data_IF_674342025295
#
_entry.id   IF_674342025295
#
_cell.length_a   1.000
_cell.length_b   1.000
_cell.length_c   1.000
_cell.angle_alpha   90.00
_cell.angle_beta   90.00
_cell.angle_gamma   90.00
#
_symmetry.space_group_name_H-M   'P 1'
#
loop_
_entity.id
_entity.type
_entity.pdbx_description
1 polymer ?
#
# COMPACT_ATOMS: atom_id res chain seq x y z
N UNK A 1 -86.90 6.60 -42.14
CA UNK A 1 -85.72 5.94 -41.03
C UNK A 1 -84.32 6.15 -41.08
N UNK A 2 -83.74 7.33 -41.98
CA UNK A 2 -82.55 7.40 -42.57
C UNK A 2 -81.37 8.27 -42.35
N UNK A 3 -81.76 9.37 -41.92
CA UNK A 3 -81.40 10.91 -41.59
C UNK A 3 -80.30 10.26 -40.01
N UNK A 4 -81.20 9.95 -38.96
CA UNK A 4 -80.04 9.58 -37.83
C UNK A 4 -79.62 8.69 -38.17
N UNK A 5 -79.07 7.45 -39.24
CA UNK A 5 -78.20 6.69 -38.90
C UNK A 5 -76.52 7.41 -39.52
N UNK A 6 -77.00 8.19 -39.93
CA UNK A 6 -75.62 8.84 -41.22
C UNK A 6 -74.43 9.80 -39.98
N UNK A 7 -75.39 9.98 -39.18
CA UNK A 7 -74.72 11.11 -38.18
C UNK A 7 -74.11 10.44 -36.73
N UNK A 8 -74.69 9.05 -36.70
CA UNK A 8 -74.33 8.54 -35.18
C UNK A 8 -72.95 7.52 -35.75
N UNK A 9 -72.38 7.36 -37.17
CA UNK A 9 -71.73 6.59 -37.83
C UNK A 9 -70.49 7.71 -38.16
N UNK A 10 -70.76 8.85 -38.17
CA UNK A 10 -69.83 9.96 -38.38
C UNK A 10 -68.98 10.29 -36.76
N UNK A 11 -70.05 10.66 -35.85
CA UNK A 11 -69.69 10.36 -34.40
C UNK A 11 -69.10 9.43 -33.50
N UNK A 12 -69.53 8.09 -34.12
CA UNK A 12 -68.14 7.30 -34.17
C UNK A 12 -67.24 7.07 -34.65
N UNK A 13 -67.02 7.55 -36.07
CA UNK A 13 -66.05 7.67 -36.40
C UNK A 13 -64.60 9.05 -35.83
N UNK A 14 -65.37 9.77 -35.17
CA UNK A 14 -64.77 11.23 -34.50
C UNK A 14 -64.18 10.18 -33.09
N UNK A 15 -64.70 9.84 -32.26
CA UNK A 15 -64.86 9.40 -31.57
C UNK A 15 -63.85 8.27 -31.40
N UNK A 16 -63.57 7.15 -32.37
CA UNK A 16 -62.60 6.33 -32.42
C UNK A 16 -61.55 6.87 -32.85
N UNK A 17 -61.16 7.94 -33.88
CA UNK A 17 -60.37 8.60 -34.06
C UNK A 17 -59.60 9.89 -32.74
N UNK A 18 -60.25 10.46 -32.40
CA UNK A 18 -59.84 11.17 -30.99
C UNK A 18 -59.25 9.97 -30.20
N UNK A 19 -59.83 8.76 -29.67
CA UNK A 19 -59.28 7.47 -29.14
C UNK A 19 -58.09 7.13 -29.48
N UNK A 20 -57.60 6.91 -30.82
CA UNK A 20 -56.43 6.16 -31.27
C UNK A 20 -55.25 7.38 -31.12
N UNK A 21 -55.59 9.49 -31.07
CA UNK A 21 -54.84 10.28 -30.90
C UNK A 21 -54.24 9.96 -29.43
N UNK A 22 -55.16 10.39 -28.42
CA UNK A 22 -55.13 10.40 -27.05
C UNK A 22 -53.48 9.07 -26.38
N UNK A 23 -54.13 7.31 -27.12
CA UNK A 23 -53.33 6.98 -26.70
C UNK A 23 -51.60 6.75 -27.26
N UNK A 24 -51.64 7.44 -28.70
CA UNK A 24 -50.39 7.97 -29.22
C UNK A 24 -50.03 8.72 -28.21
N UNK A 25 -50.70 10.15 -28.36
CA UNK A 25 -49.88 11.13 -27.14
C UNK A 25 -49.66 10.49 -26.26
N UNK A 26 -50.20 9.88 -24.80
CA UNK A 26 -49.64 9.02 -24.14
C UNK A 26 -48.24 8.01 -23.97
N UNK A 27 -48.28 7.71 -24.94
CA UNK A 27 -47.38 6.58 -25.23
C UNK A 27 -45.99 7.90 -25.27
N UNK A 28 -46.21 8.76 -25.99
CA UNK A 28 -45.22 9.49 -26.26
C UNK A 28 -44.83 10.38 -25.14
N UNK A 29 -45.61 10.57 -24.47
CA UNK A 29 -45.25 11.50 -22.97
C UNK A 29 -45.00 10.22 -21.99
N UNK A 30 -44.93 8.90 -22.01
CA UNK A 30 -44.16 7.55 -21.33
C UNK A 30 -43.01 7.74 -21.60
N UNK A 31 -43.01 8.06 -22.94
CA UNK A 31 -41.46 7.71 -23.66
C UNK A 31 -40.48 9.20 -23.64
N UNK A 32 -40.99 10.17 -23.15
CA UNK A 32 -39.88 11.48 -22.75
C UNK A 32 -39.86 11.17 -21.34
N UNK A 33 -40.86 10.69 -20.71
CA UNK A 33 -40.34 10.70 -18.90
C UNK A 33 -39.33 9.56 -19.23
N UNK A 34 -39.14 8.53 -19.48
CA UNK A 34 -38.41 7.22 -19.67
C UNK A 34 -36.92 8.24 -20.01
N UNK A 35 -37.35 8.60 -21.05
CA UNK A 35 -35.72 9.43 -21.30
C UNK A 35 -35.21 10.76 -20.55
N UNK A 36 -35.98 11.27 -19.77
CA UNK A 36 -36.25 12.27 -18.99
C UNK A 36 -35.44 11.49 -17.92
N UNK A 37 -35.91 10.26 -17.18
CA UNK A 37 -35.42 9.55 -16.06
C UNK A 37 -33.82 9.01 -16.80
N UNK A 38 -34.04 8.85 -17.82
CA UNK A 38 -32.39 8.05 -18.29
C UNK A 38 -31.44 9.43 -18.08
N UNK A 39 -32.03 10.14 -18.78
CA UNK A 39 -31.01 11.42 -18.78
C UNK A 39 -30.21 11.99 -17.60
N UNK A 40 -31.22 11.94 -16.38
CA UNK A 40 -30.70 12.17 -15.63
C UNK A 40 -29.85 11.63 -14.59
N UNK A 41 -30.52 9.92 -14.67
CA UNK A 41 -29.70 9.38 -13.87
C UNK A 41 -27.56 8.82 -14.87
N UNK A 42 -28.39 9.27 -16.45
CA UNK A 42 -26.37 9.76 -16.70
C UNK A 42 -25.61 10.71 -16.30
N UNK A 43 -26.76 11.62 -16.33
CA UNK A 43 -25.62 13.61 -15.70
C UNK A 43 -25.13 13.11 -14.12
N UNK A 44 -26.13 12.19 -13.43
CA UNK A 44 -25.63 11.78 -12.31
C UNK A 44 -24.23 11.08 -12.11
N UNK A 45 -24.21 10.33 -13.07
CA UNK A 45 -22.99 9.45 -13.27
C UNK A 45 -21.87 9.94 -13.84
N UNK A 46 -22.25 11.11 -14.84
CA UNK A 46 -21.17 11.66 -15.71
C UNK A 46 -20.60 12.80 -14.08
N UNK A 47 -21.40 13.08 -13.15
CA UNK A 47 -20.81 13.81 -12.26
C UNK A 47 -20.35 13.32 -11.59
N UNK A 48 -20.05 12.06 -11.07
CA UNK A 48 -19.86 10.78 -9.91
C UNK A 48 -18.42 10.46 -10.72
N UNK A 49 -18.34 10.27 -12.02
CA UNK A 49 -17.00 9.95 -12.69
C UNK A 49 -16.06 11.23 -12.82
N UNK A 50 -16.41 12.41 -13.07
CA UNK A 50 -16.21 13.66 -13.15
C UNK A 50 -14.93 13.73 -11.56
N UNK A 51 -16.21 13.62 -11.07
CA UNK A 51 -15.24 13.52 -9.10
C UNK A 51 -14.61 12.59 -8.73
N UNK A 52 -14.40 11.37 -9.71
CA UNK A 52 -13.68 10.14 -9.25
C UNK A 52 -12.70 10.81 -10.05
N UNK A 53 -12.40 11.21 -11.24
CA UNK A 53 -11.00 11.43 -12.15
C UNK A 53 -10.79 12.93 -11.87
N UNK A 54 -11.21 13.67 -10.82
CA UNK A 54 -10.77 14.94 -10.20
C UNK A 54 -10.04 14.64 -9.23
N UNK A 55 -10.46 13.87 -8.33
CA UNK A 55 -9.97 12.93 -7.17
C UNK A 55 -8.65 12.14 -7.76
N UNK A 56 -8.39 11.44 -8.60
CA UNK A 56 -7.56 10.27 -8.98
C UNK A 56 -6.28 11.80 -9.30
N UNK A 57 -6.68 12.49 -10.34
CA UNK A 57 -5.77 13.30 -11.17
C UNK A 57 -5.15 14.42 -10.12
N UNK A 58 -5.96 14.43 -9.01
CA UNK A 58 -5.23 15.48 -8.15
C UNK A 58 -3.65 14.43 -7.09
N UNK A 59 -4.16 13.25 -7.13
CA UNK A 59 -3.34 12.48 -6.57
C UNK A 59 -2.25 12.28 -7.08
N UNK A 60 -2.33 12.13 -8.23
CA UNK A 60 -1.41 12.03 -9.44
C UNK A 60 -0.51 13.23 -9.38
N UNK A 61 -0.73 14.44 -9.72
CA UNK A 61 0.04 15.59 -9.66
C UNK A 61 0.71 15.25 -8.01
N UNK A 62 -0.04 15.06 -7.12
CA UNK A 62 0.79 15.28 -5.78
C UNK A 62 2.43 14.24 -5.57
N UNK A 63 1.85 12.98 -6.33
CA UNK A 63 2.78 12.21 -6.48
C UNK A 63 4.01 12.50 -7.72
N UNK A 64 3.89 12.80 -8.36
CA UNK A 64 4.92 13.55 -9.34
C UNK A 64 5.76 14.52 -8.58
N UNK A 65 4.53 15.53 -7.95
CA UNK A 65 5.64 16.76 -7.61
C UNK A 65 6.08 16.06 -6.02
N UNK A 66 6.02 15.00 -5.33
CA UNK A 66 6.96 14.17 -4.10
C UNK A 66 8.19 13.48 -5.12
N UNK A 67 7.77 12.66 -6.30
CA UNK A 67 8.79 12.24 -6.93
C UNK A 67 9.72 13.23 -7.52
N UNK A 68 9.77 14.53 -7.89
CA UNK A 68 10.33 15.69 -8.37
C UNK A 68 11.43 15.90 -6.99
N UNK A 69 10.41 16.13 -6.04
CA UNK A 69 11.18 17.05 -4.73
C UNK A 69 12.36 15.57 -4.51
N UNK A 70 12.06 14.10 -4.40
CA UNK A 70 12.80 13.50 -4.24
C UNK A 70 14.03 12.96 -5.25
N UNK A 71 13.65 13.17 -6.59
CA UNK A 71 14.94 13.47 -7.70
C UNK A 71 15.58 14.72 -7.25
N UNK A 72 14.91 15.30 -7.23
CA UNK A 72 16.38 16.91 -6.48
C UNK A 72 16.77 16.51 -5.70
N UNK A 73 16.55 15.89 -4.52
CA UNK A 73 17.38 15.42 -3.45
C UNK A 73 18.25 13.94 -3.74
N UNK A 74 18.10 13.25 -4.68
CA UNK A 74 19.22 12.75 -4.67
C UNK A 74 20.33 13.11 -5.47
N UNK A 75 19.89 14.23 -6.78
CA UNK A 75 20.71 14.52 -7.25
C UNK A 75 21.81 15.40 -6.63
N UNK A 76 21.31 16.37 -5.08
CA UNK A 76 21.82 17.10 -4.46
C UNK A 76 22.96 16.01 -3.78
N UNK A 77 22.88 14.70 -3.53
CA UNK A 77 23.50 13.54 -2.67
C UNK A 77 24.74 13.46 -3.48
N UNK A 78 24.00 13.54 -4.69
CA UNK A 78 24.99 13.15 -5.41
C UNK A 78 25.42 11.57 -6.75
N UNK A 79 26.21 11.56 -7.39
CA UNK A 79 26.56 9.98 -7.83
C UNK A 79 26.29 9.09 -7.39
N UNK A 80 25.49 8.18 -8.20
CA UNK A 80 25.05 6.26 -7.30
C UNK A 80 23.71 6.63 -6.85
N UNK A 81 23.24 7.41 -6.05
CA UNK A 81 22.01 7.58 -5.91
C UNK A 81 20.61 7.90 -6.78
N UNK A 82 19.54 7.53 -6.33
CA UNK A 82 18.28 7.16 -7.35
C UNK A 82 17.35 7.26 -6.36
N UNK A 83 16.22 7.32 -7.23
CA UNK A 83 14.85 7.21 -7.14
C UNK A 83 13.96 6.28 -8.04
N UNK A 84 13.48 5.65 -7.00
CA UNK A 84 12.47 4.47 -7.81
C UNK A 84 11.03 4.57 -7.20
N UNK A 85 10.37 4.43 -7.89
CA UNK A 85 8.96 4.37 -7.59
C UNK A 85 8.41 2.84 -7.62
N UNK A 86 7.59 2.30 -5.85
CA UNK A 86 7.33 0.76 -6.21
C UNK A 86 6.13 0.97 -5.18
N UNK A 87 5.40 -0.34 -5.38
CA UNK A 87 4.42 -0.62 -4.91
C UNK A 87 4.07 0.04 -3.58
N UNK A 88 4.78 0.00 -2.92
CA UNK A 88 5.27 0.40 -0.87
C UNK A 88 4.86 2.02 -1.36
N UNK A 89 5.49 2.66 -1.95
CA UNK A 89 5.82 3.87 -2.60
C UNK A 89 7.17 4.22 -2.93
N UNK A 90 7.03 5.99 -3.16
CA UNK A 90 8.95 6.17 -3.81
C UNK A 90 10.10 5.64 -2.39
N UNK A 91 10.88 5.41 -3.22
CA UNK A 91 12.09 4.55 -2.51
C UNK A 91 13.35 6.02 -3.15
N UNK A 92 14.09 6.32 -1.80
CA UNK A 92 15.72 6.52 -2.48
C UNK A 92 16.77 5.62 -1.82
N UNK A 93 17.63 5.38 -3.41
CA UNK A 93 17.97 3.94 -2.85
C UNK A 93 19.34 4.55 -2.83
N UNK A 94 20.51 4.21 -1.99
CA UNK A 94 21.86 4.60 -1.88
C UNK A 94 22.55 3.21 -2.16
N UNK A 95 23.60 2.83 -2.89
CA UNK A 95 24.76 1.97 -2.83
C UNK A 95 25.22 1.79 -1.70
N UNK A 96 25.49 0.83 -1.14
CA UNK A 96 26.75 0.32 -0.08
C UNK A 96 27.95 1.05 0.06
N UNK A 97 28.76 1.52 -0.72
CA UNK A 97 29.48 1.95 -0.91
C UNK A 97 29.86 3.33 -0.02
N UNK A 98 28.78 4.54 -0.86
CA UNK A 98 28.31 5.68 -0.34
C UNK A 98 28.33 5.68 1.26
N UNK A 99 27.55 4.82 1.86
CA UNK A 99 27.56 4.74 3.20
C UNK A 99 28.34 4.13 4.02
N UNK A 100 28.74 2.87 3.98
CA UNK A 100 29.63 1.95 4.51
C UNK A 100 30.68 1.93 3.73
N UNK A 101 31.59 1.02 4.86
CA UNK A 101 32.85 0.15 4.05
C UNK A 101 31.93 -1.59 4.04
N UNK A 102 32.85 -2.35 2.95
CA UNK A 102 32.22 -3.48 2.79
C UNK A 102 32.24 -4.59 4.15
N UNK A 103 30.87 -4.83 4.37
CA UNK A 103 31.00 -5.58 5.99
C UNK A 103 31.07 -5.12 7.14
N UNK A 104 31.01 -3.33 6.86
CA UNK A 104 30.96 -3.01 8.09
C UNK A 104 29.49 -2.47 7.69
N UNK A 105 29.08 -1.61 9.00
CA UNK A 105 27.93 -0.99 9.63
C UNK A 105 27.98 0.55 10.20
N UNK A 106 29.31 0.70 10.40
CA UNK A 106 29.62 2.34 10.66
C UNK A 106 29.82 3.25 9.31
N UNK A 107 28.92 4.04 9.71
CA UNK A 107 28.90 5.21 8.69
C UNK A 107 29.99 6.07 8.02
N UNK A 108 30.22 6.13 7.03
CA UNK A 108 31.41 6.79 6.62
C UNK A 108 31.28 8.12 6.52
N UNK A 109 32.23 8.85 7.01
CA UNK A 109 32.00 10.32 7.06
C UNK A 109 31.50 11.20 5.78
N UNK A 110 31.99 10.54 4.49
CA UNK A 110 31.17 10.81 3.17
C UNK A 110 29.49 10.67 3.57
N UNK A 111 29.02 9.23 3.95
CA UNK A 111 27.92 8.94 3.86
C UNK A 111 27.19 9.93 4.93
N UNK A 112 28.29 10.39 6.13
CA UNK A 112 27.08 11.51 6.65
C UNK A 112 26.63 12.84 6.42
N UNK A 113 27.66 13.17 5.08
CA UNK A 113 27.14 14.18 4.51
C UNK A 113 26.16 14.29 3.38
N UNK A 114 25.95 12.79 2.76
CA UNK A 114 24.42 12.30 2.29
C UNK A 114 23.38 12.35 3.22
N UNK A 115 23.87 12.08 4.58
CA UNK A 115 22.50 11.25 4.93
C UNK A 115 21.88 12.73 5.89
N UNK A 116 22.50 13.64 6.32
CA UNK A 116 22.42 15.06 6.32
C UNK A 116 22.00 15.87 5.38
N UNK A 117 21.89 15.58 4.26
CA UNK A 117 20.93 15.86 3.22
C UNK A 117 19.50 15.29 3.33
N UNK A 118 19.53 13.98 3.54
CA UNK A 118 17.95 13.24 3.78
C UNK A 118 17.41 13.85 4.93
N UNK A 119 18.17 14.23 6.09
CA UNK A 119 17.47 14.76 7.22
C UNK A 119 17.25 16.30 6.98
N UNK A 120 17.66 17.43 6.00
CA UNK A 120 17.16 18.34 5.66
C UNK A 120 16.03 18.29 5.11
N UNK A 121 15.90 17.71 4.09
CA UNK A 121 14.60 16.97 2.92
C UNK A 121 13.52 16.52 4.51
N UNK A 122 13.98 15.94 5.65
CA UNK A 122 12.74 15.22 6.44
C UNK A 122 12.51 16.68 7.55
N UNK A 123 13.33 17.72 7.65
CA UNK A 123 13.07 18.93 8.43
C UNK A 123 12.20 19.38 7.96
N UNK A 124 12.46 19.60 6.23
CA UNK A 124 11.56 20.61 5.41
C UNK A 124 9.98 20.01 5.15
N UNK A 125 9.91 18.72 5.49
CA UNK A 125 8.63 18.03 5.07
C UNK A 125 8.03 17.23 6.60
N UNK A 126 7.78 17.55 7.59
CA UNK A 126 7.45 16.87 8.97
C UNK A 126 6.59 16.21 8.48
N UNK A 127 5.65 15.77 7.97
CA UNK A 127 4.65 15.57 7.28
C UNK A 127 5.40 13.79 6.58
N UNK A 128 6.25 13.57 6.65
CA UNK A 128 6.70 12.76 5.95
C UNK A 128 7.42 11.77 7.05
N UNK A 129 7.44 10.41 7.18
CA UNK A 129 8.46 9.38 7.87
C UNK A 129 9.00 8.71 7.02
N UNK A 130 10.30 8.09 7.26
CA UNK A 130 10.60 6.95 6.36
C UNK A 130 10.71 5.86 7.17
N UNK A 131 10.95 4.70 6.05
CA UNK A 131 11.29 3.49 6.63
C UNK A 131 12.96 3.45 5.95
N UNK A 132 13.58 2.78 6.79
CA UNK A 132 15.31 2.76 6.46
C UNK A 132 15.30 1.16 5.86
N UNK A 133 15.55 0.57 4.85
CA UNK A 133 15.64 -0.50 4.38
C UNK A 133 16.89 -0.86 4.16
N UNK A 134 17.52 -2.12 4.90
CA UNK A 134 19.12 -2.67 4.56
C UNK A 134 19.16 -3.83 3.59
N UNK A 135 19.90 -4.18 2.67
CA UNK A 135 19.98 -5.05 2.18
C UNK A 135 21.35 -5.60 1.94
N UNK A 136 21.89 -6.32 1.32
CA UNK A 136 23.27 -7.71 1.17
C UNK A 136 22.56 -8.16 -0.50
N UNK A 137 23.50 -8.99 -0.98
CA UNK A 137 24.03 -10.10 -1.97
C UNK A 137 23.64 -10.99 -1.13
N UNK A 138 24.17 -11.96 -1.57
CA UNK A 138 23.53 -13.48 -1.15
C UNK A 138 25.69 -13.88 -1.15
N UNK A 139 26.52 -13.16 -0.98
CA UNK A 139 27.50 -13.72 -0.80
C UNK A 139 27.63 -13.85 0.81
N UNK A 140 28.45 -14.88 1.27
CA UNK A 140 28.56 -15.16 2.88
C UNK A 140 29.11 -13.95 3.31
N UNK A 141 28.76 -13.61 4.19
CA UNK A 141 30.14 -13.09 5.18
C UNK A 141 31.13 -14.08 5.78
N UNK A 142 32.61 -13.28 5.31
CA UNK A 142 33.95 -14.51 5.66
C UNK A 142 34.41 -13.36 6.53
N UNK A 143 34.57 -12.33 6.21
CA UNK A 143 35.79 -11.22 6.93
C UNK A 143 35.46 -10.97 8.40
N UNK A 144 34.38 -10.45 8.35
CA UNK A 144 33.57 -9.65 9.41
C UNK A 144 32.47 -10.86 10.06
N UNK A 145 32.61 -11.99 9.95
CA UNK A 145 31.46 -12.89 10.37
C UNK A 145 31.84 -13.23 12.49
N UNK A 146 32.79 -12.55 12.61
CA UNK A 146 32.91 -12.13 14.25
C UNK A 146 31.88 -11.20 14.60
N UNK A 147 31.44 -10.23 13.91
CA UNK A 147 30.65 -8.90 14.03
C UNK A 147 29.16 -9.34 13.59
N UNK A 148 29.26 -10.23 12.91
CA UNK A 148 28.02 -10.71 12.16
C UNK A 148 27.56 -11.92 12.01
N UNK A 149 26.32 -12.24 12.40
CA UNK A 149 26.17 -13.92 12.13
C UNK A 149 25.47 -14.37 10.59
N UNK A 150 25.05 -13.34 10.01
CA UNK A 150 23.83 -13.28 8.70
C UNK A 150 24.35 -12.04 8.10
N UNK A 151 23.65 -11.86 6.72
CA UNK A 151 23.54 -10.82 6.06
C UNK A 151 22.36 -10.28 6.57
N UNK A 152 21.29 -10.68 7.02
CA UNK A 152 20.40 -10.24 7.85
C UNK A 152 20.70 -9.44 8.97
N UNK A 153 21.79 -10.22 10.11
CA UNK A 153 22.10 -9.38 11.01
C UNK A 153 22.73 -7.58 10.46
N UNK A 154 23.93 -7.93 9.20
CA UNK A 154 24.12 -7.11 8.88
C UNK A 154 23.85 -5.90 7.94
N UNK A 155 22.03 -6.32 7.55
CA UNK A 155 21.22 -5.18 6.99
C UNK A 155 20.55 -4.91 8.11
N UNK A 156 20.26 -5.16 9.06
CA UNK A 156 20.11 -4.78 10.01
C UNK A 156 20.67 -3.38 11.09
N UNK A 157 21.66 -4.21 11.28
CA UNK A 157 22.59 -3.47 12.25
C UNK A 157 23.24 -1.81 10.66
N UNK A 158 22.62 -1.96 9.63
CA UNK A 158 23.63 -0.61 8.98
C UNK A 158 21.99 -0.07 9.30
N UNK A 159 20.28 -0.66 8.88
CA UNK A 159 18.89 0.42 8.86
C UNK A 159 19.54 1.09 10.33
N UNK A 160 19.65 0.58 11.23
CA UNK A 160 20.08 0.44 12.64
C UNK A 160 21.32 1.82 12.70
N UNK A 161 22.28 1.96 12.26
CA UNK A 161 22.98 2.78 11.97
C UNK A 161 22.90 4.42 11.58
N UNK A 162 21.87 4.15 10.50
CA UNK A 162 21.36 5.55 10.07
C UNK A 162 20.00 5.66 10.56
N UNK A 163 19.39 5.21 11.41
CA UNK A 163 18.33 5.32 12.41
C UNK A 163 18.98 6.70 13.46
N UNK A 164 20.20 6.00 14.19
CA UNK A 164 20.61 6.69 15.05
C UNK A 164 21.89 7.93 14.33
N UNK A 165 21.60 7.72 13.32
CA UNK A 165 22.40 8.91 12.56
C UNK A 165 21.15 10.17 12.55
N UNK A 166 20.46 9.83 11.84
CA UNK A 166 18.77 10.63 11.92
C UNK A 166 18.46 11.05 12.92
N UNK A 167 18.22 10.03 13.88
CA UNK A 167 17.49 10.24 15.36
C UNK A 167 18.57 11.61 16.33
N UNK A 168 19.69 10.55 16.67
CA UNK A 168 20.82 11.35 17.66
C UNK A 168 21.58 12.33 17.00
N UNK A 169 22.38 12.55 15.66
CA UNK A 169 22.79 13.61 15.60
C UNK A 169 22.16 14.23 14.43
N UNK A 170 21.06 14.43 14.06
CA UNK A 170 20.42 15.07 13.34
C UNK A 170 18.63 15.81 13.72
N UNK A 171 18.54 15.00 15.12
CA UNK A 171 18.01 15.27 15.50
C UNK A 171 15.95 15.25 14.99
N UNK A 172 16.51 14.07 14.15
CA UNK A 172 14.91 13.46 13.79
C UNK A 172 13.95 13.07 14.36
N UNK A 173 12.51 13.02 14.75
CA UNK A 173 11.74 12.18 15.57
C UNK A 173 11.68 11.07 15.59
N UNK A 174 12.00 9.98 16.75
CA UNK A 174 12.02 8.74 16.24
C UNK A 174 10.99 8.09 15.84
N UNK A 175 9.90 8.25 16.21
CA UNK A 175 8.69 7.93 15.67
C UNK A 175 8.27 8.25 13.84
N UNK A 176 9.43 9.06 13.52
CA UNK A 176 9.33 9.08 12.06
C UNK A 176 10.36 8.57 11.08
N UNK A 177 11.29 7.58 11.86
CA UNK A 177 12.17 6.81 11.33
C UNK A 177 12.08 5.56 11.80
N UNK A 178 11.92 4.22 10.73
CA UNK A 178 11.47 2.57 10.90
C UNK A 178 12.54 2.38 9.94
N UNK A 179 13.05 1.35 11.39
CA UNK A 179 14.11 0.12 10.21
C UNK A 179 13.51 -1.07 10.10
N UNK A 180 14.28 -1.78 8.64
CA UNK A 180 14.42 -3.07 8.33
C UNK A 180 15.14 -3.74 7.44
N UNK A 181 15.54 -4.72 8.17
CA UNK A 181 16.42 -5.73 7.40
C UNK A 181 16.30 -6.64 6.73
N UNK A 182 16.24 -7.15 5.35
CA UNK A 182 16.13 -7.91 4.49
C UNK A 182 17.18 -9.09 4.10
N UNK A 183 18.42 -8.59 4.61
CA UNK A 183 19.02 -9.18 3.95
C UNK A 183 19.29 -9.14 2.81
N UNK A 184 19.81 -10.87 1.96
CA UNK A 184 19.74 -10.88 0.42
C UNK A 184 18.58 -11.37 -0.36
N UNK A 185 17.12 -11.24 0.26
CA UNK A 185 16.16 -11.86 0.18
C UNK A 185 14.89 -10.85 -0.77
N UNK A 186 15.54 -9.66 -0.99
CA UNK A 186 14.55 -8.49 -1.64
C UNK A 186 15.92 -8.07 -3.09
N UNK A 187 16.55 -9.23 -3.87
CA UNK A 187 17.38 -8.31 -4.57
C UNK A 187 16.35 -7.76 -5.82
N UNK A 188 17.53 -6.53 -6.21
CA UNK A 188 16.75 -5.68 -7.31
C UNK A 188 17.65 -5.87 -9.15
N UNK A 189 18.57 -6.77 -8.64
CA UNK A 189 19.09 -7.55 -9.64
C UNK A 189 19.83 -8.59 -9.41
N UNK A 190 20.19 -9.03 -10.61
CA UNK A 190 20.95 -10.71 -10.43
C UNK A 190 21.76 -10.92 -9.33
N UNK A 191 22.26 -12.03 -8.71
CA UNK A 191 22.92 -12.21 -7.62
C UNK A 191 23.90 -13.31 -8.48
N UNK A 192 23.95 -13.60 -9.29
CA UNK A 192 25.25 -14.19 -10.28
C UNK A 192 26.01 -13.43 -10.87
N UNK A 193 26.22 -12.09 -11.01
CA UNK A 193 26.95 -11.07 -11.77
C UNK A 193 26.98 -9.66 -10.56
N UNK A 194 28.49 -9.80 -10.71
CA UNK A 194 29.36 -9.05 -9.96
C UNK A 194 28.54 -7.47 -9.94
N UNK A 195 27.96 -7.03 -11.09
CA UNK A 195 27.55 -5.89 -11.30
C UNK A 195 25.79 -5.70 -10.43
N UNK A 196 25.30 -7.09 -10.64
CA UNK A 196 24.05 -6.78 -9.57
C UNK A 196 23.95 -7.23 -8.05
N UNK A 197 24.96 -8.04 -7.79
CA UNK A 197 25.81 -8.16 -6.31
C UNK A 197 26.22 -6.71 -5.79
N UNK A 198 26.65 -5.86 -6.36
CA UNK A 198 26.49 -4.12 -6.41
C UNK A 198 25.77 -3.73 -5.91
N UNK A 199 24.25 -3.76 -6.78
CA UNK A 199 23.56 -3.23 -6.97
C UNK A 199 21.80 -3.34 -5.83
N UNK A 200 22.60 -4.82 -5.46
CA UNK A 200 21.97 -5.48 -4.37
C UNK A 200 22.46 -5.40 -3.03
N UNK A 201 23.48 -4.57 -2.75
CA UNK A 201 24.30 -3.75 -1.34
C UNK A 201 24.06 -2.69 -1.43
N UNK A 202 22.91 -2.36 -0.76
CA UNK A 202 21.74 -0.98 -0.75
C UNK A 202 21.33 -0.54 0.49
N UNK A 203 20.92 0.53 0.98
CA UNK A 203 19.99 1.19 2.15
C UNK A 203 19.32 2.12 0.83
N UNK A 204 17.46 1.77 1.32
CA UNK A 204 16.64 1.77 1.04
C UNK A 204 15.88 3.21 1.82
N UNK A 205 15.66 4.63 1.31
CA UNK A 205 14.55 4.85 2.09
C UNK A 205 13.16 4.86 1.98
N UNK A 206 12.48 4.24 1.91
CA UNK A 206 11.08 3.80 1.91
C UNK A 206 10.35 5.36 2.11
N UNK A 207 9.61 6.33 1.23
CA UNK A 207 8.89 7.38 1.79
C UNK A 207 8.00 6.90 1.96
N UNK A 208 7.37 7.09 3.19
CA UNK A 208 5.78 7.44 3.78
C UNK A 208 5.35 8.30 4.47
N UNK A 209 4.37 8.74 3.02
CA UNK A 209 3.63 9.64 3.18
C UNK A 209 2.26 9.33 4.00
N UNK A 210 1.85 9.93 5.17
CA UNK A 210 0.94 9.89 6.06
C UNK A 210 -0.44 9.82 5.36
N UNK A 211 -0.76 8.71 4.84
CA UNK A 211 -1.87 8.85 3.95
C UNK A 211 -2.46 8.29 5.15
N UNK A 212 -3.73 8.96 5.51
CA UNK A 212 -4.50 8.80 6.39
C UNK A 212 -5.04 8.04 7.41
N UNK A 213 -4.14 8.50 9.16
CA UNK A 213 -4.25 7.61 10.15
C UNK A 213 -4.68 6.53 9.82
N UNK A 214 -4.26 5.20 10.01
CA UNK A 214 -4.53 4.18 10.60
C UNK A 214 -6.08 4.47 11.45
N UNK A 215 -7.42 3.47 10.98
CA UNK A 215 -8.53 3.85 11.38
C UNK A 215 -8.21 3.82 12.93
N UNK A 216 -8.68 4.77 13.70
CA UNK A 216 -8.30 5.12 15.73
C UNK A 216 -8.40 3.46 15.69
N UNK A 217 -6.93 3.11 16.01
CA UNK A 217 -7.39 1.59 17.30
C UNK A 217 -8.91 1.59 17.70
N UNK A 218 -9.49 0.86 17.57
CA UNK A 218 -10.91 0.18 18.16
C UNK A 218 -10.35 -0.09 19.65
N UNK A 219 -10.27 1.07 20.11
CA UNK A 219 -10.52 1.13 22.14
C UNK A 219 -11.62 0.71 21.96
N UNK A 220 -11.76 -0.51 22.81
CA UNK A 220 -12.71 -0.82 23.84
C UNK A 220 -14.01 -2.01 23.14
N UNK A 221 -13.12 -3.49 22.54
CA UNK A 221 -14.22 -4.69 22.39
C UNK A 221 -14.21 -4.76 23.86
N UNK A 222 -14.79 -3.71 25.16
CA UNK A 222 -15.41 -4.27 25.78
C UNK A 222 -16.65 -4.62 25.52
N UNK A 223 -16.74 -5.68 25.33
CA UNK A 223 -18.45 -6.51 25.40
C UNK A 223 -17.85 -7.40 26.54
N UNK A 224 -18.17 -7.40 27.57
CA UNK A 224 -18.69 -8.57 28.44
C UNK A 224 -19.80 -8.79 28.25
N UNK A 225 -20.13 -10.52 27.71
CA UNK A 225 -21.54 -10.60 27.56
C UNK A 225 -21.11 -12.05 26.65
N UNK A 226 -21.55 -13.06 27.14
CA UNK A 226 -21.51 -14.47 26.14
C UNK A 226 -20.53 -14.89 25.82
N UNK A 227 -19.86 -15.42 26.54
CA UNK A 227 -18.92 -16.68 26.38
C UNK A 227 -19.94 -17.78 27.46
N UNK A 228 -21.31 -18.44 26.80
CA UNK A 228 -21.38 -19.40 27.57
C UNK A 228 -20.85 -20.87 27.28
N UNK A 229 -20.08 -20.78 28.45
CA UNK A 229 -19.24 -22.19 28.48
C UNK A 229 -19.86 -23.39 28.12
N UNK A 230 -19.80 -24.01 27.15
CA UNK A 230 -20.37 -25.55 26.74
C UNK A 230 -19.61 -26.63 27.40
N UNK A 231 -19.90 -26.70 28.87
CA UNK A 231 -19.29 -27.73 29.34
C UNK A 231 -19.77 -29.24 28.19
N UNK A 232 -18.23 -29.39 28.05
CA UNK A 232 -17.91 -31.15 27.46
C UNK A 232 -17.72 -31.79 28.29
N UNK A 233 -18.47 -32.84 28.21
CA UNK A 233 -18.44 -34.03 29.15
C UNK A 233 -17.78 -34.78 29.51
N UNK A 234 -16.76 -34.59 30.51
CA UNK A 234 -15.60 -35.99 31.07
C UNK A 234 -16.42 -37.54 30.21
N UNK A 235 -15.47 -37.23 29.41
CA UNK A 235 -15.54 -39.10 28.95
C UNK A 235 -14.49 -39.87 29.72
N UNK A 236 -15.11 -40.70 30.93
CA UNK A 236 -13.94 -41.60 31.82
C UNK A 236 -13.31 -43.14 30.78
N UNK A 237 -11.65 -42.46 30.58
CA UNK A 237 -11.47 -43.50 29.96
C UNK A 237 -10.72 -44.24 31.52
N UNK A 238 -11.61 -45.45 31.39
CA UNK A 238 -10.64 -46.38 32.23
C UNK A 238 -9.21 -47.26 32.54
N UNK A 239 -8.64 -47.01 33.67
CA UNK A 239 -7.35 -47.81 33.10
C UNK A 239 -7.51 -49.21 32.79
N UNK A 240 -6.34 -49.82 32.22
CA UNK A 240 -5.95 -50.96 32.31
C UNK A 240 -4.57 -51.14 32.14
N UNK A 241 -4.03 -51.47 32.44
CA UNK A 241 -2.51 -52.32 33.20
C UNK A 241 -1.95 -53.02 32.66
N UNK A 242 -1.10 -54.08 31.68
CA UNK A 242 -0.55 -54.71 31.58
C UNK A 242 0.81 -54.75 31.23
N UNK A 243 2.00 -55.23 31.94
CA UNK A 243 3.78 -55.35 31.89
C UNK A 243 3.05 -56.82 31.62
N UNK A 244 4.09 -57.08 30.67
CA UNK A 244 5.40 -58.36 31.01
C UNK A 244 6.81 -57.97 30.57
N UNK A 245 7.37 -58.44 31.79
CA UNK A 245 8.59 -58.38 31.83
C UNK A 245 9.19 -59.71 30.64
N UNK A 246 10.57 -59.36 30.67
CA UNK A 246 11.64 -60.45 30.56
C UNK A 246 11.68 -60.58 28.92
N UNK A 247 13.06 -60.85 28.84
CA UNK A 247 14.21 -61.36 28.70
C UNK A 247 15.29 -61.27 28.42
N UNK A 248 16.33 -61.47 29.37
CA UNK A 248 17.49 -61.49 28.84
C UNK A 248 18.19 -62.78 28.31
N UNK A 249 19.59 -62.70 27.51
CA UNK A 249 19.83 -63.88 26.45
C UNK A 249 20.88 -63.11 25.60
N UNK A 250 22.06 -63.15 25.94
CA UNK A 250 23.68 -63.31 25.15
C UNK A 250 23.78 -62.30 23.82
#
# INVERSE_FOLDING_TARGET
MSKYGKYVKFFLLIAFVGMSGCAELNELRNLNRRQAITIRDQSEEIARLNQQYSSVSDKLRANEEEMNKLRKLAKSIGEGVSVRDTVEGPVLLFPEKILFDSGMAAIKPHGEGALKKVAGFLKENPQISVRVDGHTDTDPIMRTKHLWDSNHHLSAARALSVFHFLTKNENITEGRVHIAGFGPNRPIASNSTTTGKKENRRVEFLILTKVASLPPKASSLTTEQDVELVEQPEEQAQTETEVPEEDEGK
#
